data_IF_053769138071
#
_entry.id   IF_053769138071
#
_cell.length_a   1.000
_cell.length_b   1.000
_cell.length_c   1.000
_cell.angle_alpha   90.00
_cell.angle_beta   90.00
_cell.angle_gamma   90.00
#
_symmetry.space_group_name_H-M   'P 1'
#
loop_
_entity.id
_entity.type
_entity.pdbx_description
1 polymer ?
#
# COMPACT_ATOMS: atom_id res chain seq x y z
N UNK A 1 7.94 11.59 12.42
CA UNK A 1 7.49 10.45 12.18
C UNK A 1 7.36 11.40 10.67
N UNK A 2 7.33 10.18 9.84
CA UNK A 2 7.80 10.23 8.09
C UNK A 2 6.16 10.74 7.46
N UNK A 3 5.94 12.18 7.46
CA UNK A 3 4.78 12.53 6.13
C UNK A 3 3.85 11.30 5.37
N UNK A 4 5.12 10.24 4.88
CA UNK A 4 4.96 9.16 4.14
C UNK A 4 4.47 7.70 4.48
N UNK A 5 3.50 7.48 4.58
CA UNK A 5 3.27 5.46 4.55
C UNK A 5 2.80 4.89 3.73
N UNK A 6 2.75 3.56 4.25
CA UNK A 6 2.32 2.71 3.32
C UNK A 6 0.88 2.32 3.65
N UNK A 7 0.27 1.72 2.25
CA UNK A 7 -1.06 1.02 2.54
C UNK A 7 -1.10 -0.02 1.40
N UNK A 8 -1.27 -1.13 2.09
CA UNK A 8 -1.57 -2.53 0.84
C UNK A 8 -2.86 -3.23 0.64
N UNK A 9 -3.30 -3.10 -0.43
CA UNK A 9 -4.45 -4.12 -0.52
C UNK A 9 -4.62 -4.88 -1.44
N UNK A 10 -5.16 -6.15 -0.93
CA UNK A 10 -5.33 -7.46 -1.48
C UNK A 10 -6.69 -8.35 -1.76
N UNK A 11 -7.17 -8.68 -2.39
CA UNK A 11 -7.94 -9.89 -2.94
C UNK A 11 -8.16 -11.13 -1.61
N UNK A 12 -6.50 -11.03 -0.96
CA UNK A 12 -6.65 -12.10 -0.21
C UNK A 12 -6.10 -12.00 1.12
N UNK A 13 -6.64 -11.34 2.46
CA UNK A 13 -6.35 -11.43 3.55
C UNK A 13 -4.96 -11.82 4.30
N UNK A 14 -5.00 -13.35 3.67
CA UNK A 14 -3.67 -13.83 4.07
C UNK A 14 -2.11 -12.78 3.59
N UNK A 15 -2.63 -12.83 1.96
CA UNK A 15 -1.24 -12.35 1.19
C UNK A 15 -1.31 -10.37 1.87
N UNK A 16 -2.29 -9.93 1.87
CA UNK A 16 -1.94 -8.72 3.01
C UNK A 16 -1.41 -8.61 4.11
N UNK A 17 -1.94 -9.51 4.94
CA UNK A 17 -1.15 -9.87 6.67
C UNK A 17 0.32 -9.96 5.97
N UNK A 18 0.60 -11.29 4.87
CA UNK A 18 2.03 -11.62 4.77
C UNK A 18 2.52 -10.84 4.08
N UNK A 19 2.52 -10.01 3.56
CA UNK A 19 2.99 -8.72 3.22
C UNK A 19 3.56 -7.50 4.61
N UNK A 20 2.51 -7.42 5.17
CA UNK A 20 2.88 -6.29 6.33
C UNK A 20 3.73 -7.38 7.47
N UNK A 21 4.21 -8.29 7.46
CA UNK A 21 4.57 -9.52 8.55
C UNK A 21 6.29 -9.26 8.04
N UNK A 22 5.96 -9.18 6.60
CA UNK A 22 7.25 -9.88 5.78
C UNK A 22 8.03 -7.94 6.12
N UNK A 23 7.16 -6.67 5.91
CA UNK A 23 7.48 -5.32 5.91
C UNK A 23 8.06 -4.76 7.32
N UNK A 24 7.51 -5.84 8.13
CA UNK A 24 7.71 -5.44 9.64
C UNK A 24 9.31 -5.51 9.85
N UNK A 25 9.75 -6.47 9.33
CA UNK A 25 11.06 -7.24 9.85
C UNK A 25 11.73 -5.82 9.68
N UNK A 26 11.61 -5.14 8.76
CA UNK A 26 12.55 -3.78 7.93
C UNK A 26 12.36 -2.60 8.13
N UNK A 27 11.13 -1.99 8.53
CA UNK A 27 10.51 -1.16 8.92
C UNK A 27 9.64 -0.52 10.06
N UNK A 28 10.29 -0.64 11.25
CA UNK A 28 9.37 -0.06 12.54
C UNK A 28 8.96 0.79 12.61
N UNK A 29 9.08 2.44 12.05
CA UNK A 29 9.08 3.22 11.79
C UNK A 29 7.64 3.97 11.14
N UNK A 30 7.41 2.82 9.93
CA UNK A 30 7.07 3.25 8.89
C UNK A 30 5.37 3.38 9.09
N UNK A 31 4.76 4.02 8.77
CA UNK A 31 2.96 4.01 9.05
C UNK A 31 2.67 3.04 8.29
N UNK A 32 2.60 1.73 8.33
CA UNK A 32 2.13 0.86 7.21
C UNK A 32 0.10 0.43 7.72
N UNK A 33 -0.54 0.21 6.84
CA UNK A 33 -1.88 -0.52 6.99
C UNK A 33 -1.71 -1.53 5.75
N UNK A 34 -2.83 -2.42 5.73
CA UNK A 34 -3.38 -2.85 4.93
C UNK A 34 -4.55 -3.90 5.10
N UNK A 35 -5.68 -4.00 3.81
CA UNK A 35 -6.63 -4.71 3.76
C UNK A 35 -6.58 -5.72 3.06
N UNK A 36 -7.72 -6.69 3.05
CA UNK A 36 -7.36 -7.88 2.55
C UNK A 36 -8.61 -8.72 2.66
N UNK A 37 -9.33 -8.78 1.31
CA UNK A 37 -10.59 -9.90 0.94
C UNK A 37 -11.71 -8.51 1.76
N UNK A 38 -12.85 -9.26 1.53
CA UNK A 38 -14.38 -8.89 1.44
C UNK A 38 -14.39 -8.83 2.95
N UNK A 39 -15.56 -8.26 3.29
CA UNK A 39 -16.01 -7.92 4.45
C UNK A 39 -16.22 -9.32 5.29
N UNK A 40 -16.53 -10.36 4.39
CA UNK A 40 -17.17 -11.58 4.66
C UNK A 40 -15.62 -12.27 4.65
N UNK A 41 -14.20 -11.80 4.61
CA UNK A 41 -13.40 -12.58 4.12
C UNK A 41 -13.17 -13.31 3.52
N UNK A 42 -14.03 -13.39 2.07
CA UNK A 42 -13.89 -13.72 1.35
C UNK A 42 -12.38 -13.34 0.21
N UNK A 43 -12.45 -14.18 -0.56
CA UNK A 43 -11.20 -13.66 -1.85
C UNK A 43 -12.06 -12.42 -2.47
N UNK A 44 -11.05 -11.38 -2.46
CA UNK A 44 -11.75 -9.74 -2.79
C UNK A 44 -11.81 -8.62 -2.47
N UNK A 45 -12.07 -7.77 -2.78
CA UNK A 45 -11.92 -6.26 -2.35
C UNK A 45 -13.01 -5.38 -2.58
N UNK A 46 -13.45 -4.42 -1.74
CA UNK A 46 -14.17 -3.81 -1.38
C UNK A 46 -13.55 -2.56 -1.08
N UNK A 47 -14.92 -0.97 -1.60
CA UNK A 47 -14.32 0.12 -1.62
C UNK A 47 -14.32 0.38 -0.17
N UNK A 48 -15.13 0.00 0.74
CA UNK A 48 -15.58 0.83 1.84
C UNK A 48 -14.15 0.30 3.14
N UNK A 49 -13.72 -0.89 2.27
CA UNK A 49 -12.61 -1.54 3.49
C UNK A 49 -11.37 -0.99 2.88
N UNK A 50 -11.35 -0.46 1.67
CA UNK A 50 -9.96 0.20 1.33
C UNK A 50 -10.01 1.52 2.19
N UNK A 51 -11.12 2.06 1.79
CA UNK A 51 -11.26 3.73 2.46
C UNK A 51 -11.13 3.78 3.68
N UNK A 52 -11.40 2.35 4.91
CA UNK A 52 -11.31 2.55 6.52
C UNK A 52 -9.52 2.58 6.74
N UNK A 53 -8.98 1.55 5.22
CA UNK A 53 -7.24 1.30 5.52
C UNK A 53 -6.53 2.36 5.17
N UNK A 54 -7.07 2.97 4.37
CA UNK A 54 -6.50 4.69 4.34
C UNK A 54 -6.65 5.46 5.25
N UNK A 55 -7.52 5.77 5.70
CA UNK A 55 -7.82 6.70 7.04
C UNK A 55 -7.24 5.98 8.09
N UNK A 56 -7.24 4.90 8.54
CA UNK A 56 -6.71 4.44 9.57
C UNK A 56 -4.99 4.07 9.48
N UNK A 57 -4.40 4.66 8.57
CA UNK A 57 -3.11 5.04 8.38
C UNK A 57 -2.10 6.29 8.90
N UNK A 58 -1.97 6.52 9.78
CA UNK A 58 -1.32 8.14 10.25
C UNK A 58 -0.43 9.06 9.46
N UNK A 59 -0.28 8.61 8.37
CA UNK A 59 0.28 9.66 7.27
C UNK A 59 -0.03 10.18 6.05
N UNK A 60 -0.16 11.13 5.76
CA UNK A 60 -1.02 12.31 4.86
C UNK A 60 -0.78 11.53 3.74
N UNK A 61 0.39 11.12 2.87
CA UNK A 61 1.20 10.80 1.76
C UNK A 61 1.18 9.44 1.67
N UNK A 62 0.49 8.73 0.96
CA UNK A 62 0.16 7.04 0.99
C UNK A 62 1.23 6.45 -0.10
N UNK A 63 1.56 5.70 -0.05
CA UNK A 63 2.23 4.48 -0.77
C UNK A 63 1.41 3.66 -1.17
N UNK A 64 0.45 3.32 -1.97
CA UNK A 64 -0.35 2.42 -2.20
C UNK A 64 -0.24 1.37 -3.22
N UNK A 65 -0.11 -0.08 -2.83
CA UNK A 65 0.36 -1.16 -3.50
C UNK A 65 -0.98 -1.97 -3.41
N UNK A 66 -0.77 -2.60 -4.53
CA UNK A 66 -2.46 -3.63 -4.69
C UNK A 66 -1.81 -5.07 -5.69
N UNK A 67 -2.39 -6.38 -5.81
CA UNK A 67 -1.93 -7.33 -5.86
C UNK A 67 -2.88 -7.44 -7.85
N UNK A 68 -4.21 -7.22 -8.16
CA UNK A 68 -4.80 -7.07 -9.49
C UNK A 68 -6.03 -6.22 -9.53
N UNK A 69 -6.09 -5.77 -10.59
CA UNK A 69 -6.54 -4.73 -11.05
C UNK A 69 -7.67 -4.32 -10.69
N UNK A 70 -8.98 -5.07 -9.84
CA UNK A 70 -10.01 -4.42 -9.16
C UNK A 70 -9.55 -3.70 -7.61
N UNK A 71 -8.41 -4.25 -7.00
CA UNK A 71 -8.11 -3.62 -6.16
C UNK A 71 -7.83 -2.24 -6.39
N UNK A 72 -6.98 -1.53 -7.71
CA UNK A 72 -6.50 -0.06 -8.29
C UNK A 72 -7.82 0.22 -8.59
N UNK A 73 -8.71 -0.48 -8.80
CA UNK A 73 -9.86 0.65 -9.11
C UNK A 73 -10.66 0.49 -7.84
N UNK A 74 -10.54 0.26 -6.26
CA UNK A 74 -10.68 0.88 -4.94
C UNK A 74 -9.91 1.22 -4.59
N UNK A 75 -8.88 1.58 -5.06
CA UNK A 75 -7.69 2.28 -4.44
C UNK A 75 -8.02 4.02 -5.19
N UNK A 76 -8.31 3.78 -6.91
CA UNK A 76 -8.78 5.09 -7.63
C UNK A 76 -9.93 6.08 -6.61
N UNK A 77 -10.88 4.76 -6.44
CA UNK A 77 -12.06 5.68 -6.29
C UNK A 77 -11.35 6.29 -4.29
N UNK A 78 -11.09 5.40 -3.73
CA UNK A 78 -10.66 5.84 -2.41
C UNK A 78 -9.77 7.13 -2.54
N UNK A 79 -8.82 7.19 -3.32
CA UNK A 79 -7.92 8.47 -3.58
C UNK A 79 -9.12 10.17 -3.78
N UNK A 80 -10.37 9.29 -4.66
CA UNK A 80 -10.76 10.41 -4.96
C UNK A 80 -11.64 10.92 -3.70
N UNK A 81 -11.91 10.03 -2.67
CA UNK A 81 -13.23 10.47 -1.63
C UNK A 81 -12.08 11.11 -0.44
N UNK A 82 -10.41 10.61 -0.59
CA UNK A 82 -9.64 10.86 0.86
C UNK A 82 -8.85 12.47 0.47
N UNK A 83 -9.00 13.07 1.60
CA UNK A 83 -7.92 14.40 1.56
C UNK A 83 -6.41 14.03 1.61
N UNK A 84 -6.53 12.34 1.79
CA UNK A 84 -4.95 12.04 1.77
C UNK A 84 -4.68 11.87 0.59
N UNK A 85 -2.96 12.05 0.37
CA UNK A 85 -2.46 12.14 -1.41
C UNK A 85 -1.51 10.36 -1.06
N UNK A 86 -2.67 10.05 -2.65
CA UNK A 86 -2.68 8.33 -2.32
C UNK A 86 -1.63 8.50 -3.81
N UNK A 87 -0.79 7.77 -3.35
CA UNK A 87 -0.06 7.67 -4.75
C UNK A 87 -0.06 5.98 -5.17
N UNK A 88 -0.48 5.46 -6.47
CA UNK A 88 -0.67 4.25 -6.93
C UNK A 88 0.43 3.58 -7.45
N UNK A 89 1.29 2.58 -7.52
CA UNK A 89 1.77 2.04 -7.61
C UNK A 89 1.89 0.70 -8.73
N UNK A 90 1.95 0.49 -9.97
CA UNK A 90 1.83 -0.48 -10.73
C UNK A 90 3.50 -1.66 -10.32
N UNK A 91 3.49 -2.35 -9.17
CA UNK A 91 4.39 -2.95 -9.27
C UNK A 91 4.11 -4.01 -8.21
N UNK A 92 5.19 -5.31 -8.53
CA UNK A 92 5.15 -6.71 -7.59
C UNK A 92 4.50 -6.17 -6.46
N UNK A 93 3.28 -6.64 -5.46
CA UNK A 93 2.60 -6.20 -4.59
C UNK A 93 3.67 -6.65 -3.50
N UNK A 94 4.33 -7.36 -3.04
CA UNK A 94 5.49 -7.57 -2.07
C UNK A 94 6.74 -7.25 -2.19
N UNK A 95 7.42 -7.37 -3.69
CA UNK A 95 8.30 -6.39 -3.87
C UNK A 95 8.66 -5.20 -4.27
N UNK A 96 8.08 -4.21 -4.39
CA UNK A 96 7.30 -3.30 -4.63
C UNK A 96 7.46 -2.70 -2.89
N UNK A 97 6.29 -3.07 -2.19
CA UNK A 97 6.23 -2.74 -0.90
C UNK A 97 7.35 -2.81 0.17
N UNK A 98 7.89 -3.77 -0.07
CA UNK A 98 9.04 -3.91 0.43
C UNK A 98 9.96 -2.85 0.42
N UNK A 99 10.45 -3.26 -0.99
CA UNK A 99 11.51 -1.99 -1.59
C UNK A 99 10.90 -0.47 -0.64
N UNK A 100 9.50 0.13 -0.85
CA UNK A 100 9.61 1.03 -0.54
C UNK A 100 9.62 1.48 1.07
N UNK A 101 9.16 0.26 1.28
CA UNK A 101 9.24 0.32 3.14
C UNK A 101 10.16 0.35 3.55
N UNK A 102 11.40 -0.57 2.85
CA UNK A 102 12.99 -0.48 3.34
C UNK A 102 13.44 0.81 3.42
N UNK A 103 13.73 1.78 2.16
CA UNK A 103 13.89 2.89 1.75
C UNK A 103 13.16 3.63 2.52
N UNK A 104 11.62 4.12 3.01
CA UNK A 104 11.20 5.01 4.23
C UNK A 104 11.87 5.11 5.43
N UNK A 105 12.17 3.60 5.84
CA UNK A 105 12.63 2.99 7.20
C UNK A 105 14.22 4.17 7.18
N UNK A 106 14.91 3.78 6.14
CA UNK A 106 16.25 4.58 5.70
C UNK A 106 16.04 5.80 5.68
N UNK A 107 14.78 6.50 5.58
CA UNK A 107 14.60 7.81 5.71
C UNK A 107 15.21 8.39 3.92
N UNK A 108 15.20 7.39 3.28
CA UNK A 108 15.40 7.99 1.49
C UNK A 108 13.87 9.00 1.26
N UNK A 109 14.14 9.82 0.71
CA UNK A 109 13.16 10.72 -0.21
C UNK A 109 12.44 10.24 -1.34
N UNK A 110 10.54 10.56 -1.03
CA UNK A 110 10.00 10.23 -2.32
C UNK A 110 10.43 10.29 -3.80
N UNK A 111 11.11 11.67 -4.00
CA UNK A 111 11.70 11.07 -5.38
C UNK A 111 12.37 9.78 -5.75
N UNK A 112 13.00 9.77 -4.74
CA UNK A 112 14.37 8.33 -5.23
C UNK A 112 13.67 7.35 -4.83
N UNK A 113 12.25 7.76 -3.99
CA UNK A 113 11.80 5.90 -3.77
C UNK A 113 11.34 5.65 -5.16
N UNK A 114 10.31 6.80 -5.90
CA UNK A 114 9.73 6.76 -6.71
C UNK A 114 10.25 6.05 -8.05
N UNK A 115 11.63 6.94 -8.19
CA UNK A 115 12.79 5.75 -9.20
C UNK A 115 13.08 5.07 -8.87
N UNK A 116 13.17 4.30 -7.76
CA UNK A 116 13.60 2.83 -7.00
C UNK A 116 12.19 1.72 -7.31
N UNK A 117 11.17 2.34 -7.62
CA UNK A 117 9.90 1.89 -7.95
C UNK A 117 9.68 1.74 -9.41
N UNK A 118 9.93 2.88 -10.15
CA UNK A 118 9.92 2.30 -11.83
C UNK A 118 10.54 0.95 -12.29
N UNK A 119 11.59 0.99 -11.68
CA UNK A 119 12.50 -0.56 -12.46
C UNK A 119 11.82 -1.95 -11.83
N UNK A 120 10.88 -1.25 -11.23
CA UNK A 120 9.52 -3.15 -10.73
C UNK A 120 8.36 -2.70 -11.64
N UNK A 121 8.22 -1.40 -12.58
CA UNK A 121 6.75 -1.12 -12.80
C UNK A 121 6.61 -2.39 -13.77
N UNK A 122 5.45 -3.25 -13.83
CA UNK A 122 4.56 -4.06 -14.16
C UNK A 122 3.33 -4.18 -15.28
N UNK A 123 3.05 -4.51 -16.22
CA UNK A 123 1.58 -3.96 -16.39
C UNK A 123 0.35 -5.28 -15.75
N UNK A 124 -0.29 -4.48 -14.84
CA UNK A 124 -1.23 -5.78 -14.31
C UNK A 124 -2.58 -5.52 -14.81
#
# INVERSE_FOLDING_TARGET
MSSTGIVIVSHSKHIAQGVVDLLSEVACDVAITSVGGTEKGEVGTSFERVQEAVEANQAHVLLAFYDLGSAKMNLEMARDFSEKDIIIHNVPIVEGAYTAAALLQAGVGLEEISKQLQELEISK
#
